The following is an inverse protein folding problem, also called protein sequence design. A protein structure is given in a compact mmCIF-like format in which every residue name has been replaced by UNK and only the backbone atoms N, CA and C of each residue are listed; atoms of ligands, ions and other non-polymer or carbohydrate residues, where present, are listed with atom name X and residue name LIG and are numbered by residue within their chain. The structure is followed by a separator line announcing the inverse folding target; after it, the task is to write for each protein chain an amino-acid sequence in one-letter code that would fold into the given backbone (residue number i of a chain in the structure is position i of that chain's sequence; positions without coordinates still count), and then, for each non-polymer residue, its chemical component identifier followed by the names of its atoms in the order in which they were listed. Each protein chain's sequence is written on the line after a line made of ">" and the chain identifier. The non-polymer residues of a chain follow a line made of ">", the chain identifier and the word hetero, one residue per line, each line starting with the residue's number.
data_IF_711195911921
#
_entry.id   IF_711195911921
#
_cell.length_a   1.000
_cell.length_b   1.000
_cell.length_c   1.000
_cell.angle_alpha   90.00
_cell.angle_beta   90.00
_cell.angle_gamma   90.00
#
_symmetry.space_group_name_H-M   'P 1'
#
loop_
_entity.id
_entity.type
_entity.pdbx_description
1 polymer ?
#
# COMPACT_ATOMS: atom_id res chain seq x y z
N UNK A 1 -13.78 -11.82 -2.73
CA UNK A 1 -13.20 -10.54 -2.53
C UNK A 1 -12.49 -10.33 -2.35
N UNK A 2 -11.33 -9.54 -2.66
CA UNK A 2 -10.31 -9.56 -2.13
C UNK A 2 -10.45 -8.27 -0.82
N UNK A 3 -8.98 -9.03 -0.03
CA UNK A 3 -8.81 -8.54 1.64
C UNK A 3 -8.73 -7.43 1.66
N UNK A 4 -8.88 -6.31 1.81
CA UNK A 4 -8.66 -4.98 2.33
C UNK A 4 -8.61 -4.91 3.87
N UNK A 5 -7.14 -4.59 4.15
CA UNK A 5 -6.78 -4.45 5.95
C UNK A 5 -6.58 -3.42 6.24
N UNK A 6 -7.44 -3.14 7.00
CA UNK A 6 -7.19 -1.99 7.43
C UNK A 6 -6.19 -1.32 8.23
N UNK A 7 -5.02 -0.72 8.51
CA UNK A 7 -3.88 -0.84 9.36
C UNK A 7 -3.93 0.65 10.42
N UNK A 8 -4.16 1.51 9.43
CA UNK A 8 -4.88 2.99 9.99
C UNK A 8 -6.46 3.74 9.50
N UNK A 9 -6.55 4.43 10.23
CA UNK A 9 -7.75 5.40 8.96
C UNK A 9 -7.41 5.87 8.06
N UNK A 10 -5.86 5.87 7.71
CA UNK A 10 -5.65 6.36 6.27
C UNK A 10 -4.77 5.91 5.45
N UNK A 11 -4.58 4.34 5.81
CA UNK A 11 -4.11 3.49 5.54
C UNK A 11 -4.78 2.09 5.19
N UNK A 12 -4.96 1.50 4.07
CA UNK A 12 -5.51 -0.34 4.00
C UNK A 12 -4.43 -0.50 2.80
N UNK A 13 -4.00 -1.65 3.26
CA UNK A 13 -3.06 -3.12 2.83
C UNK A 13 -3.95 -4.06 2.01
N UNK A 14 -3.70 -4.82 0.59
CA UNK A 14 -3.71 -5.40 0.39
C UNK A 14 -3.56 -6.57 -0.47
N UNK A 15 -3.75 -7.96 -0.86
CA UNK A 15 -2.88 -8.94 -1.37
C UNK A 15 -3.21 -8.10 -2.92
N UNK A 16 -3.06 -8.58 -4.00
CA UNK A 16 -3.05 -8.23 -5.65
C UNK A 16 -4.24 -7.95 -5.68
N UNK A 17 -4.95 -6.89 -6.15
CA UNK A 17 -6.17 -6.49 -6.73
C UNK A 17 -6.45 -6.35 -7.95
N UNK A 18 -7.91 -6.38 -8.79
CA UNK A 18 -8.27 -6.88 -9.81
C UNK A 18 -9.22 -5.32 -10.01
N UNK A 19 -9.32 -5.24 -11.66
CA UNK A 19 -9.58 -3.97 -11.88
C UNK A 19 -11.21 -3.75 -11.46
N UNK A 20 -11.72 -4.72 -10.91
CA UNK A 20 -13.29 -4.79 -9.97
C UNK A 20 -12.73 -4.19 -8.56
N UNK A 21 -11.90 -4.47 -8.04
CA UNK A 21 -11.58 -3.99 -6.91
C UNK A 21 -10.86 -2.65 -7.20
N UNK A 22 -10.87 -2.45 -7.83
CA UNK A 22 -10.67 -0.34 -7.81
C UNK A 22 -11.72 0.41 -7.83
N UNK A 23 -12.67 -0.30 -9.18
CA UNK A 23 -14.22 0.11 -8.51
C UNK A 23 -14.73 -0.17 -7.43
N UNK A 24 -14.47 -0.87 -6.46
CA UNK A 24 -15.12 -1.18 -4.82
C UNK A 24 -13.88 -0.22 -4.16
N UNK A 25 -13.00 -0.09 -4.64
CA UNK A 25 -12.10 0.97 -3.97
C UNK A 25 -12.52 2.27 -3.67
N UNK A 26 -13.17 2.84 -4.92
CA UNK A 26 -13.65 3.98 -5.14
C UNK A 26 -15.11 4.24 -4.25
N UNK A 27 -15.79 3.56 -4.20
CA UNK A 27 -16.97 3.30 -3.81
C UNK A 27 -16.80 2.79 -2.44
N UNK A 28 -15.98 2.31 -2.02
CA UNK A 28 -15.37 2.47 0.08
C UNK A 28 -14.90 4.07 0.01
N UNK A 29 -14.96 4.85 -0.72
CA UNK A 29 -14.01 6.56 -0.43
C UNK A 29 -12.96 6.57 -0.45
N UNK A 30 -11.55 5.59 -0.59
CA UNK A 30 -10.33 5.83 -1.00
C UNK A 30 -10.26 6.93 -1.59
N UNK A 31 -9.13 7.65 -1.84
CA UNK A 31 -8.63 8.61 -2.84
C UNK A 31 -7.52 8.13 -3.57
N UNK A 32 -6.76 7.16 -3.26
CA UNK A 32 -5.17 6.86 -3.72
C UNK A 32 -5.43 5.70 -3.37
N UNK A 33 -4.71 4.82 -4.69
CA UNK A 33 -4.06 3.49 -5.25
C UNK A 33 -2.68 3.47 -5.20
N UNK A 34 -1.97 3.18 -4.30
CA UNK A 34 -0.39 2.55 -4.09
C UNK A 34 -0.09 1.51 -4.73
N UNK A 35 0.31 0.77 -5.61
CA UNK A 35 0.26 -0.21 -6.48
C UNK A 35 2.39 -0.59 -5.59
N UNK A 36 2.81 -1.28 -5.30
CA UNK A 36 4.11 -1.82 -4.72
C UNK A 36 4.48 -3.28 -4.97
N UNK A 37 4.06 -3.61 -6.19
CA UNK A 37 4.52 -4.69 -6.62
C UNK A 37 5.03 -4.31 -8.12
N UNK A 38 6.03 -4.85 -8.70
CA UNK A 38 6.75 -4.44 -9.73
C UNK A 38 5.72 -5.16 -10.84
N UNK A 39 5.45 -5.38 -12.32
CA UNK A 39 5.23 -5.77 -13.14
C UNK A 39 6.15 -7.19 -13.41
N UNK A 40 5.21 -7.86 -14.11
CA UNK A 40 5.58 -9.32 -14.51
C UNK A 40 5.99 -10.13 -13.33
N UNK A 41 5.57 -10.50 -12.38
CA UNK A 41 5.84 -11.62 -11.18
C UNK A 41 5.28 -12.34 -11.54
N UNK A 42 4.15 -12.44 -12.05
CA UNK A 42 3.13 -13.51 -12.36
C UNK A 42 1.94 -13.40 -13.87
N UNK A 43 2.55 -14.58 -14.85
CA UNK A 43 1.66 -14.62 -15.92
C UNK A 43 0.12 -13.98 -15.60
N UNK A 44 -0.56 -14.07 -14.52
CA UNK A 44 -1.90 -14.03 -14.38
C UNK A 44 -2.15 -12.60 -14.04
N UNK A 45 -0.54 -11.47 -12.97
CA UNK A 45 -0.89 -10.48 -12.53
C UNK A 45 -1.12 -9.33 -13.90
N UNK A 46 -2.27 -8.66 -13.51
CA UNK A 46 -2.83 -7.39 -13.87
C UNK A 46 -1.49 -6.38 -14.20
N UNK A 47 -1.42 -5.55 -14.99
CA UNK A 47 -0.19 -5.03 -15.24
C UNK A 47 -0.30 -3.58 -14.89
N UNK A 48 0.72 -2.61 -14.38
CA UNK A 48 0.72 -1.60 -13.35
C UNK A 48 -0.39 -0.39 -14.52
N UNK A 49 -0.13 -0.69 -15.59
CA UNK A 49 -1.08 0.47 -16.50
C UNK A 49 -2.62 -0.10 -16.53
N UNK A 50 -2.85 -1.13 -16.70
CA UNK A 50 -4.67 -2.23 -16.38
C UNK A 50 -5.09 -0.83 -15.03
N UNK A 51 -4.10 -1.27 -14.28
CA UNK A 51 -5.09 -1.14 -12.96
C UNK A 51 -5.04 0.31 -12.76
N UNK A 52 -3.86 1.07 -13.14
CA UNK A 52 -3.92 2.80 -13.49
C UNK A 52 -5.22 3.25 -14.32
N UNK A 53 -5.34 3.01 -15.06
CA UNK A 53 -6.33 2.96 -16.69
C UNK A 53 -7.30 2.92 -15.90
N UNK A 54 -7.81 1.71 -14.99
CA UNK A 54 -9.31 1.43 -14.06
C UNK A 54 -9.45 2.79 -12.97
N UNK A 55 -8.44 2.73 -12.10
CA UNK A 55 -8.32 3.94 -11.27
C UNK A 55 -8.53 5.40 -11.68
N UNK A 56 -7.97 5.30 -12.77
CA UNK A 56 -7.82 7.06 -13.70
C UNK A 56 -9.43 7.09 -14.15
N UNK A 57 -9.87 5.69 -14.59
CA UNK A 57 -11.82 5.94 -15.13
C UNK A 57 -12.58 5.68 -13.65
N UNK A 58 -12.32 5.33 -13.08
CA UNK A 58 -13.16 5.58 -11.80
C UNK A 58 -12.84 6.92 -10.73
N UNK A 59 -11.62 7.71 -10.98
CA UNK A 59 -11.47 9.04 -10.81
C UNK A 59 -10.61 9.14 -9.08
N UNK A 60 -9.74 8.13 -9.16
CA UNK A 60 -8.99 7.33 -8.09
C UNK A 60 -7.77 7.91 -8.36
N UNK A 61 -6.72 8.79 -7.41
CA UNK A 61 -5.08 8.76 -8.35
C UNK A 61 -4.50 7.43 -7.76
N UNK A 62 -3.71 7.11 -8.69
CA UNK A 62 -2.67 5.90 -8.78
C UNK A 62 -1.17 6.26 -8.56
N UNK A 63 -0.40 5.57 -7.80
CA UNK A 63 0.85 5.48 -8.05
C UNK A 63 1.61 4.54 -8.00
N UNK A 64 2.49 4.06 -8.53
CA UNK A 64 3.50 2.56 -9.27
C UNK A 64 5.12 2.63 -8.30
N UNK A 65 5.02 2.21 -7.20
CA UNK A 65 6.49 2.36 -6.61
C UNK A 65 6.50 0.64 -6.31
N UNK A 66 7.29 0.37 -7.51
CA UNK A 66 7.83 -1.55 -7.59
C UNK A 66 8.95 -1.54 -6.29
N UNK A 67 8.57 -2.19 -5.43
CA UNK A 67 9.41 -2.83 -4.42
C UNK A 67 9.95 -3.69 -4.58
N UNK A 68 11.70 -4.23 -4.97
CA UNK A 68 11.84 -5.82 -4.81
C UNK A 68 12.80 -6.04 -3.67
N UNK A 69 12.00 -7.26 -3.25
CA UNK A 69 13.28 -7.48 -2.04
C UNK A 69 12.47 -6.28 -0.53
N UNK A 70 13.61 -5.64 -0.10
CA UNK A 70 13.22 -4.56 1.02
C UNK A 70 13.12 -3.44 -0.01
N UNK A 71 12.15 -1.97 0.50
CA UNK A 71 12.25 -0.89 -0.27
C UNK A 71 13.43 -0.05 -0.16
N UNK A 72 13.63 0.85 -1.06
CA UNK A 72 14.86 1.82 -0.79
C UNK A 72 14.14 3.11 -0.05
N UNK A 73 15.49 4.07 0.80
CA UNK A 73 15.23 4.96 0.99
C UNK A 73 13.90 5.97 0.26
N UNK A 74 14.12 6.19 -0.96
CA UNK A 74 13.75 6.97 -2.14
C UNK A 74 12.00 6.41 -2.13
N UNK A 75 12.04 5.09 -2.39
CA UNK A 75 10.60 4.24 -2.10
C UNK A 75 9.84 4.49 -1.47
N UNK A 76 10.25 4.55 0.26
CA UNK A 76 10.05 5.06 1.54
C UNK A 76 9.14 6.37 1.16
N UNK A 77 10.06 7.50 0.65
CA UNK A 77 10.03 8.40 1.05
C UNK A 77 8.42 8.72 0.11
N UNK A 78 8.74 8.25 -1.01
CA UNK A 78 7.57 8.62 -1.86
C UNK A 78 5.88 7.61 -1.68
N UNK A 79 6.13 6.83 -0.92
CA UNK A 79 4.79 5.91 -0.39
C UNK A 79 4.11 7.20 0.81
N UNK A 80 5.14 7.49 1.70
CA UNK A 80 4.90 8.36 3.03
C UNK A 80 4.25 9.75 2.32
N UNK A 81 4.99 10.52 1.59
CA UNK A 81 4.95 11.23 0.87
C UNK A 81 2.82 11.38 -0.32
N UNK A 82 3.47 9.82 -0.47
CA UNK A 82 1.64 10.25 -0.73
C UNK A 82 0.45 9.66 0.31
N UNK A 83 1.23 9.42 0.77
CA UNK A 83 -0.12 8.86 1.98
C UNK A 83 -0.26 10.15 2.80
N UNK A 84 0.42 11.18 3.30
CA UNK A 84 0.66 12.61 3.86
C UNK A 84 -0.25 13.64 2.74
N UNK A 85 -0.24 13.06 1.64
CA UNK A 85 -0.57 14.35 0.68
C UNK A 85 -2.18 13.95 0.27
N UNK A 86 -2.23 12.78 0.40
CA UNK A 86 -3.79 12.26 0.29
C UNK A 86 -5.29 12.60 0.85
N UNK A 87 -6.21 13.29 -0.43
CA UNK A 87 -7.31 13.59 0.24
C UNK A 87 -8.03 12.90 1.41
N UNK A 88 -8.22 11.70 1.38
CA UNK A 88 -8.49 10.50 1.46
C UNK A 88 -8.06 9.26 2.32
N UNK A 89 -8.66 8.25 2.19
CA UNK A 89 -8.07 7.13 3.11
C UNK A 89 -6.88 6.28 1.49
N UNK A 90 -5.97 5.70 1.93
CA UNK A 90 -4.92 5.08 0.76
C UNK A 90 -5.47 3.48 0.35
N UNK A 91 -5.32 3.01 0.08
CA UNK A 91 -5.41 1.46 -0.67
C UNK A 91 -3.92 1.01 -1.28
N UNK A 92 -2.53 0.69 -0.23
CA UNK A 92 -1.86 0.27 -1.33
C UNK A 92 -1.25 -0.82 -1.14
N UNK A 93 -1.46 -2.05 -2.03
CA UNK A 93 -0.97 -2.83 -2.77
C UNK A 93 0.08 -3.67 -3.14
N UNK A 94 0.74 -5.14 -2.83
CA UNK A 94 1.28 -5.74 -3.58
C UNK A 94 0.75 -7.13 -3.91
N UNK A 95 2.19 -8.09 -3.98
CA UNK A 95 1.13 -9.48 -4.35
C UNK A 95 0.39 -10.21 -2.93
N UNK A 96 0.93 -9.60 -1.75
CA UNK A 96 0.42 -10.00 -0.19
C UNK A 96 0.23 -9.17 0.65
N UNK A 97 0.51 -7.52 0.22
CA UNK A 97 0.24 -6.87 0.81
C UNK A 97 1.69 -6.50 1.80
N UNK A 98 2.43 -7.23 2.04
CA UNK A 98 3.67 -7.36 2.61
C UNK A 98 4.54 -6.45 2.65
N UNK A 99 4.93 -5.66 1.53
CA UNK A 99 5.78 -4.76 0.84
C UNK A 99 4.93 -3.56 1.00
N UNK A 100 3.67 -3.33 0.92
CA UNK A 100 3.29 -1.99 1.00
C UNK A 100 3.24 -1.27 2.54
N UNK A 101 2.99 -2.30 3.52
CA UNK A 101 2.54 -2.16 5.00
C UNK A 101 3.97 -1.98 5.30
N UNK A 102 5.38 -3.03 4.93
CA UNK A 102 6.63 -2.66 5.42
C UNK A 102 6.96 -1.28 4.72
N UNK A 103 6.82 -1.04 3.73
CA UNK A 103 7.08 0.40 3.02
C UNK A 103 6.74 1.55 3.49
N UNK A 104 5.34 1.68 3.79
CA UNK A 104 4.89 2.54 4.93
C UNK A 104 5.77 2.65 6.34
N UNK A 105 5.74 1.56 7.28
CA UNK A 105 6.09 1.29 8.41
C UNK A 105 7.79 2.19 8.30
N UNK A 106 8.26 1.66 7.37
CA UNK A 106 9.32 2.45 7.61
C UNK A 106 9.38 3.56 7.40
N UNK A 107 8.45 4.11 6.71
CA UNK A 107 8.63 6.03 6.49
C UNK A 107 7.77 6.52 7.73
N UNK A 108 7.00 5.52 8.53
CA UNK A 108 6.26 6.45 9.68
C UNK A 108 7.38 6.30 10.62
N UNK A 109 8.40 5.48 10.61
CA UNK A 109 9.32 5.07 11.69
C UNK A 109 10.45 6.41 11.37
N UNK A 110 10.78 6.48 10.59
CA UNK A 110 11.92 7.58 10.23
C UNK A 110 11.36 9.08 9.85
N UNK A 111 9.95 9.04 9.82
CA UNK A 111 9.28 10.62 10.01
C UNK A 111 9.22 10.56 11.91
N UNK A 112 9.30 10.09 12.63
CA UNK A 112 9.00 9.71 13.89
C UNK A 112 7.17 10.49 14.12
N UNK A 113 6.78 9.30 13.17
CA UNK A 113 5.29 9.56 13.03
C UNK A 113 4.65 8.22 14.35
N UNK A 114 5.33 7.61 14.20
CA UNK A 114 4.92 6.46 15.27
C UNK A 114 5.91 5.63 15.72
N UNK A 115 5.79 5.23 16.70
CA UNK A 115 6.59 4.63 17.38
C UNK A 115 6.92 3.19 16.82
N UNK A 116 7.72 2.00 17.28
CA UNK A 116 7.97 0.65 16.93
C UNK A 116 7.06 -0.17 17.11
N UNK A 117 6.17 0.00 18.63
CA UNK A 117 5.73 -0.80 19.11
C UNK A 117 4.15 -0.36 18.65
N UNK A 118 3.84 0.68 18.15
CA UNK A 118 2.75 1.02 17.87
C UNK A 118 2.39 0.52 15.94
N UNK A 119 3.74 0.95 15.35
CA UNK A 119 3.51 0.50 13.93
C UNK A 119 3.69 -1.53 14.07
N UNK A 120 4.10 -2.00 15.06
CA UNK A 120 4.39 -3.53 15.55
C UNK A 120 2.86 -3.93 15.37
N UNK A 121 2.38 -3.49 16.83
CA UNK A 121 0.88 -3.28 16.92
C UNK A 121 -0.18 -3.40 15.60
N UNK A 122 -0.20 -2.08 14.97
CA UNK A 122 -0.87 -2.12 13.70
C UNK A 122 -0.96 -3.05 12.40
N UNK A 123 0.52 -3.69 12.42
CA UNK A 123 0.95 -4.23 11.44
C UNK A 123 0.11 -6.37 11.50
N UNK A 124 0.03 -6.27 13.02
CA UNK A 124 -0.28 -7.72 13.69
C UNK A 124 -1.87 -7.38 13.54
N UNK A 125 -2.39 -6.64 14.02
CA UNK A 125 -4.17 -6.04 13.86
C UNK A 125 -4.17 -6.30 12.02
N UNK A 126 -3.33 -6.07 11.18
CA UNK A 126 -3.73 -6.20 9.74
C UNK A 126 -3.02 -7.44 9.36
N UNK A 127 -2.88 -8.37 10.41
CA UNK A 127 -2.51 -9.80 9.62
C UNK A 127 -0.72 -9.67 8.97
N UNK A 128 -0.44 -8.52 9.49
CA UNK A 128 1.56 -8.72 9.62
C UNK A 128 2.11 -8.78 10.32
N UNK A 129 3.47 -9.23 10.23
CA UNK A 129 4.33 -9.36 11.21
C UNK A 129 5.46 -8.20 11.36
N UNK A 130 6.05 -7.16 11.61
CA UNK A 130 6.62 -6.51 11.77
C UNK A 130 7.70 -6.25 12.19
N UNK A 131 7.60 -7.15 12.85
CA UNK A 131 8.65 -7.12 14.57
C UNK A 131 10.04 -7.42 13.57
N UNK A 132 10.49 -8.21 13.17
CA UNK A 132 11.61 -8.40 12.12
C UNK A 132 11.87 -7.74 11.28
N UNK A 133 11.28 -6.52 10.93
CA UNK A 133 11.62 -5.48 9.43
C UNK A 133 11.89 -4.19 10.21
N UNK A 134 11.25 -3.98 11.07
CA UNK A 134 11.40 -2.27 11.81
C UNK A 134 12.55 -2.76 12.72
N UNK A 135 13.71 -1.40 11.91
CA UNK A 135 14.66 -1.35 13.66
C UNK A 135 14.44 -1.28 14.70
N UNK A 136 15.45 -1.44 15.94
CA UNK A 136 15.38 -1.73 17.25
C UNK A 136 15.54 -0.07 18.04
#
# INVERSE_FOLDING_TARGET
>A
MTDFRRVTDTLSVSPQISTQDVARAKAEGFSLIINNRPDGEDPSQPTSAEIEAAATAAGLAYLHVPVRGGPTQEQVDAVREAVEAAEGPVLAFCRSGTRSIVTWSIGQALSGAADRETLVKQGYEAGYDLSGVLPH
#
